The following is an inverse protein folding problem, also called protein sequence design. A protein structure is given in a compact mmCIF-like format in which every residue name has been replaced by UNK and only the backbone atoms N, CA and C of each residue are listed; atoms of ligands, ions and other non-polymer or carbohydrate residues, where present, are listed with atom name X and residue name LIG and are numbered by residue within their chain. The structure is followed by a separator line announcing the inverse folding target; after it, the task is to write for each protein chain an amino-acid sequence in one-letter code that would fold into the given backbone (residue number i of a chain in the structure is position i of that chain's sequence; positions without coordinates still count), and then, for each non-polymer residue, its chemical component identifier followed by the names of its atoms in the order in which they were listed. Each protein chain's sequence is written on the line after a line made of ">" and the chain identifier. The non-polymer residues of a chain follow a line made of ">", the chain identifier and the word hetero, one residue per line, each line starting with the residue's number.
data_IF_824019858781
#
_entry.id   IF_824019858781
#
_cell.length_a   1.000
_cell.length_b   1.000
_cell.length_c   1.000
_cell.angle_alpha   90.00
_cell.angle_beta   90.00
_cell.angle_gamma   90.00
#
_symmetry.space_group_name_H-M   'P 1'
#
loop_
_entity.id
_entity.type
_entity.pdbx_description
1 polymer ?
#
# COMPACT_ATOMS: atom_id res chain seq x y z
N UNK A 1 42.76 36.13 25.71
CA UNK A 1 41.58 35.88 25.31
C UNK A 1 41.37 35.88 23.81
N UNK A 2 42.11 36.76 22.74
CA UNK A 2 41.92 36.51 21.70
C UNK A 2 42.40 35.80 20.92
N UNK A 3 42.91 34.14 21.58
CA UNK A 3 43.55 32.93 20.66
C UNK A 3 41.97 32.11 20.78
N UNK A 4 41.53 32.34 22.21
CA UNK A 4 40.24 31.32 22.68
C UNK A 4 39.12 32.11 22.02
N UNK A 5 39.02 32.64 21.30
CA UNK A 5 37.88 33.54 20.63
C UNK A 5 38.09 32.81 19.03
N UNK A 6 39.84 33.01 18.94
CA UNK A 6 39.41 32.49 17.20
C UNK A 6 39.45 30.98 17.12
N UNK A 7 40.21 29.94 18.07
CA UNK A 7 39.64 28.67 18.50
C UNK A 7 38.41 28.42 18.24
N UNK A 8 37.44 29.06 19.60
CA UNK A 8 35.73 28.73 19.20
C UNK A 8 35.24 29.13 17.85
N UNK A 9 35.58 30.11 17.06
CA UNK A 9 35.06 30.51 16.10
C UNK A 9 35.61 29.30 15.24
N UNK A 10 36.93 29.23 15.33
CA UNK A 10 37.15 27.80 13.91
C UNK A 10 36.41 26.27 14.46
N UNK A 11 35.92 26.28 15.85
CA UNK A 11 35.15 25.21 15.88
C UNK A 11 33.84 25.26 15.77
N UNK A 12 33.15 26.72 15.27
CA UNK A 12 32.20 26.58 15.24
C UNK A 12 32.06 26.67 13.80
N UNK A 13 32.51 26.68 12.94
CA UNK A 13 32.50 26.72 11.63
C UNK A 13 33.09 25.13 11.10
N UNK A 14 33.99 24.90 11.89
CA UNK A 14 34.00 23.02 11.76
C UNK A 14 32.82 22.31 12.00
N UNK A 15 31.95 22.58 12.84
CA UNK A 15 30.70 21.99 13.28
C UNK A 15 29.83 22.23 11.81
N UNK A 16 30.03 23.39 11.82
CA UNK A 16 28.88 24.22 10.19
C UNK A 16 29.04 23.40 9.08
N UNK A 17 30.37 23.28 8.63
CA UNK A 17 30.77 22.25 7.94
C UNK A 17 30.89 21.04 7.93
N UNK A 18 30.87 20.51 8.76
CA UNK A 18 30.33 19.28 9.59
C UNK A 18 28.79 18.67 8.89
N UNK A 19 28.24 19.05 9.53
CA UNK A 19 26.61 19.09 9.96
C UNK A 19 25.84 19.60 8.65
N UNK A 20 26.47 20.49 7.36
CA UNK A 20 25.92 20.70 6.71
C UNK A 20 26.33 19.53 5.49
N UNK A 21 27.18 19.25 5.33
CA UNK A 21 28.24 18.02 4.80
C UNK A 21 27.24 16.84 4.98
N UNK A 22 27.23 16.26 6.42
CA UNK A 22 26.19 15.46 6.94
C UNK A 22 25.08 15.67 6.26
N UNK A 23 24.32 16.52 6.67
CA UNK A 23 22.74 17.06 5.96
C UNK A 23 23.00 16.50 4.66
N UNK A 24 23.78 17.36 3.39
CA UNK A 24 24.04 17.19 2.01
C UNK A 24 23.84 15.58 2.10
N UNK A 25 25.05 15.07 2.45
CA UNK A 25 24.68 14.24 2.71
C UNK A 25 23.56 12.64 2.80
N UNK A 26 23.17 13.18 3.96
CA UNK A 26 22.06 12.25 4.17
C UNK A 26 20.44 12.54 3.27
N UNK A 27 20.21 13.73 2.85
CA UNK A 27 19.70 14.36 1.65
C UNK A 27 19.91 13.68 0.34
N UNK A 28 21.13 13.31 0.24
CA UNK A 28 21.30 12.40 -1.35
C UNK A 28 21.55 11.07 -1.11
N UNK A 29 20.65 10.28 0.40
CA UNK A 29 21.32 8.77 0.37
C UNK A 29 19.75 8.11 -0.24
N UNK A 30 20.01 8.06 -1.49
CA UNK A 30 18.91 6.97 -1.77
C UNK A 30 18.76 5.74 -2.02
N UNK A 31 19.63 5.26 -0.75
CA UNK A 31 19.71 3.75 -0.57
C UNK A 31 18.69 3.47 0.03
N UNK A 32 17.30 3.76 0.36
CA UNK A 32 15.99 3.27 0.70
C UNK A 32 14.27 3.56 0.10
N UNK A 33 15.28 4.69 -1.14
CA UNK A 33 14.43 5.45 -2.31
C UNK A 33 12.88 4.72 -2.21
N UNK A 34 12.85 3.02 -3.03
CA UNK A 34 12.11 2.40 -3.82
C UNK A 34 11.55 1.22 -2.21
N UNK A 35 11.69 1.25 -0.90
CA UNK A 35 11.47 0.78 0.17
C UNK A 35 10.52 1.29 0.51
N UNK A 36 9.43 0.28 1.13
CA UNK A 36 8.56 0.68 1.53
C UNK A 36 8.78 0.36 3.60
N UNK A 37 9.74 -0.79 3.53
CA UNK A 37 10.05 -1.26 4.55
C UNK A 37 11.81 -1.47 5.11
N UNK A 38 12.02 -0.52 6.08
CA UNK A 38 13.64 -0.67 5.88
C UNK A 38 14.11 -1.17 7.46
N UNK A 39 13.96 -2.57 7.88
CA UNK A 39 14.18 -3.48 8.99
C UNK A 39 14.55 -2.63 9.51
N UNK A 40 16.37 -2.07 9.89
CA UNK A 40 16.22 -1.45 10.77
C UNK A 40 15.99 -0.01 11.35
N UNK A 41 14.99 0.33 10.51
CA UNK A 41 13.81 1.16 11.67
C UNK A 41 12.96 0.70 12.29
N UNK A 42 12.55 -0.54 12.30
CA UNK A 42 11.82 -1.68 13.24
C UNK A 42 12.32 -2.31 14.09
N UNK A 43 11.89 -2.25 15.41
CA UNK A 43 12.37 -3.04 16.68
C UNK A 43 11.77 -4.72 16.40
N UNK A 44 11.02 -5.01 15.25
CA UNK A 44 10.13 -6.52 15.70
C UNK A 44 10.47 -7.02 14.20
N UNK A 45 11.18 -6.17 13.14
CA UNK A 45 11.64 -6.96 11.86
C UNK A 45 13.29 -7.05 11.88
N UNK A 46 13.84 -7.90 11.91
CA UNK A 46 15.13 -8.24 12.23
C UNK A 46 15.62 -8.29 10.80
N UNK A 47 17.14 -7.44 10.53
CA UNK A 47 17.81 -7.91 9.46
C UNK A 47 18.99 -8.99 9.29
N UNK A 48 18.35 -10.12 8.46
CA UNK A 48 19.40 -11.57 7.81
C UNK A 48 20.93 -10.54 8.04
N UNK A 49 21.51 -11.42 9.06
CA UNK A 49 23.07 -11.11 9.03
C UNK A 49 23.84 -10.88 7.40
N UNK A 50 24.44 -10.26 6.49
CA UNK A 50 24.87 -10.11 5.80
C UNK A 50 24.64 -9.17 4.54
N UNK A 51 22.91 -9.08 4.53
CA UNK A 51 22.09 -8.17 4.16
C UNK A 51 22.99 -7.04 4.22
N UNK A 52 22.97 -5.92 2.51
CA UNK A 52 23.33 -4.67 2.43
C UNK A 52 22.65 -4.36 1.70
N UNK A 53 21.66 -2.80 1.98
CA UNK A 53 20.56 -2.19 1.21
C UNK A 53 21.65 -1.51 -0.05
N UNK A 54 20.17 -1.81 -0.80
CA UNK A 54 20.37 -1.02 -2.23
C UNK A 54 18.93 0.15 -2.07
N UNK A 55 19.19 0.90 -3.25
CA UNK A 55 17.99 2.08 -3.80
C UNK A 55 16.85 1.13 -3.62
N UNK A 56 16.50 -0.01 -3.54
CA UNK A 56 15.25 -0.61 -3.72
C UNK A 56 15.02 -2.39 -3.02
N UNK A 57 16.05 -2.85 -2.52
CA UNK A 57 15.65 -4.23 -2.11
C UNK A 57 17.40 -4.50 -1.24
N UNK A 58 17.44 -5.58 -0.44
CA UNK A 58 18.58 -5.83 0.19
C UNK A 58 19.54 -6.81 -0.80
N UNK A 59 21.18 -6.95 -0.72
CA UNK A 59 21.03 -8.24 -1.34
C UNK A 59 22.39 -8.66 -0.65
N UNK A 60 23.10 -9.88 -0.70
CA UNK A 60 23.99 -10.67 -0.29
C UNK A 60 24.45 -11.96 -1.35
N UNK A 61 25.84 -11.71 -1.17
CA UNK A 61 26.77 -12.65 -2.42
C UNK A 61 26.10 -13.94 -2.23
N UNK A 62 26.18 -14.74 -2.93
CA UNK A 62 25.87 -16.65 -3.18
C UNK A 62 24.19 -16.23 -3.48
N UNK A 63 23.86 -17.79 -3.13
CA UNK A 63 22.35 -18.65 -3.03
C UNK A 63 22.12 -18.41 -1.67
N UNK A 64 21.84 -18.08 -1.11
CA UNK A 64 21.44 -17.76 0.49
C UNK A 64 19.62 -17.97 0.62
N UNK A 65 19.25 -17.26 0.13
CA UNK A 65 17.82 -17.70 -0.44
C UNK A 65 17.06 -18.90 0.95
N UNK A 66 17.39 -19.88 1.29
CA UNK A 66 17.02 -20.45 1.96
C UNK A 66 17.36 -20.04 3.42
N UNK A 67 18.48 -19.81 3.47
CA UNK A 67 19.18 -19.21 5.11
C UNK A 67 18.25 -18.06 5.38
N UNK A 68 17.87 -17.32 4.46
CA UNK A 68 16.73 -15.96 4.68
C UNK A 68 15.61 -16.23 4.88
N UNK A 69 15.20 -17.29 4.27
CA UNK A 69 13.75 -18.31 4.36
C UNK A 69 13.28 -18.63 6.18
N UNK A 70 14.63 -19.71 6.53
CA UNK A 70 14.59 -20.06 7.46
C UNK A 70 14.85 -19.22 8.92
N UNK A 71 15.57 -18.32 8.75
CA UNK A 71 16.24 -16.88 9.53
C UNK A 71 14.33 -16.42 9.80
N UNK A 72 13.56 -15.80 9.01
CA UNK A 72 12.50 -15.20 8.58
C UNK A 72 11.68 -16.43 9.42
N UNK A 73 11.55 -17.19 9.31
CA UNK A 73 10.64 -18.50 9.75
C UNK A 73 10.76 -18.55 11.24
N UNK A 74 11.77 -18.67 11.72
CA UNK A 74 12.22 -18.61 13.02
C UNK A 74 11.74 -17.49 13.96
N UNK A 75 12.27 -15.98 13.34
CA UNK A 75 12.44 -15.05 14.06
C UNK A 75 11.10 -14.07 14.38
N UNK A 76 10.54 -13.84 13.13
CA UNK A 76 9.23 -13.63 13.13
C UNK A 76 8.13 -14.10 14.05
N UNK A 77 7.90 -15.24 14.20
CA UNK A 77 6.98 -15.45 14.87
C UNK A 77 7.14 -15.44 16.74
N UNK A 78 8.43 -15.44 17.00
CA UNK A 78 8.92 -14.79 18.49
C UNK A 78 8.84 -13.51 18.75
N UNK A 79 8.66 -12.58 17.64
CA UNK A 79 8.36 -11.17 17.81
C UNK A 79 6.56 -10.97 17.59
N UNK A 80 6.35 -12.05 17.56
CA UNK A 80 4.48 -11.95 17.06
C UNK A 80 4.03 -11.88 16.33
N UNK A 81 4.75 -11.86 15.04
CA UNK A 81 4.33 -11.92 13.62
C UNK A 81 3.35 -13.16 13.77
N UNK A 82 2.33 -13.42 12.89
CA UNK A 82 2.01 -14.75 12.18
C UNK A 82 1.64 -14.68 10.84
N UNK A 83 2.37 -16.00 10.36
CA UNK A 83 2.33 -15.80 8.57
C UNK A 83 1.08 -16.23 8.33
N UNK A 84 0.64 -15.45 7.27
CA UNK A 84 -0.70 -15.90 6.70
C UNK A 84 -0.53 -16.58 5.03
N UNK A 85 0.10 -16.25 4.60
CA UNK A 85 0.64 -16.90 3.40
C UNK A 85 2.34 -17.61 3.11
N UNK A 86 2.33 -18.34 2.24
CA UNK A 86 3.74 -18.96 1.53
C UNK A 86 3.82 -19.33 0.74
N UNK A 87 4.73 -18.99 -0.48
CA UNK A 87 5.44 -20.02 -1.45
C UNK A 87 6.20 -19.68 -1.62
N UNK A 88 6.89 -20.69 -1.71
CA UNK A 88 8.52 -21.32 -2.09
C UNK A 88 8.87 -22.29 -2.99
N UNK A 89 10.16 -21.99 -3.41
CA UNK A 89 10.57 -22.75 -3.98
C UNK A 89 11.26 -24.27 -3.23
N UNK A 90 11.29 -24.58 -2.33
CA UNK A 90 11.35 -25.80 -1.50
C UNK A 90 10.34 -26.78 -1.87
N UNK A 91 9.39 -26.58 -1.88
CA UNK A 91 8.47 -27.80 -2.57
C UNK A 91 8.17 -28.15 -3.86
N UNK A 92 9.14 -27.02 -4.72
CA UNK A 92 9.11 -27.62 -5.72
C UNK A 92 9.89 -29.32 -6.67
N UNK A 93 8.57 -29.81 -7.17
CA UNK A 93 9.29 -31.42 -7.78
C UNK A 93 9.86 -31.21 -9.23
N UNK A 94 9.34 -30.26 -10.05
CA UNK A 94 9.60 -30.07 -11.37
C UNK A 94 11.19 -29.41 -11.48
N UNK A 95 11.92 -30.75 -11.90
CA UNK A 95 13.62 -30.56 -12.24
C UNK A 95 13.69 -29.87 -13.29
N UNK A 96 12.79 -29.41 -14.04
CA UNK A 96 12.97 -28.07 -15.13
C UNK A 96 12.54 -26.80 -14.48
N UNK A 97 12.43 -26.58 -13.59
CA UNK A 97 11.99 -25.26 -12.79
C UNK A 97 12.94 -24.92 -12.29
N UNK A 98 13.78 -24.24 -12.18
CA UNK A 98 15.46 -23.66 -12.30
C UNK A 98 15.10 -22.40 -10.93
N UNK A 99 14.39 -21.77 -10.96
CA UNK A 99 13.81 -20.67 -9.92
C UNK A 99 14.09 -21.09 -8.16
N UNK A 100 14.75 -20.01 -7.40
CA UNK A 100 14.90 -19.93 -6.35
C UNK A 100 14.79 -19.02 -5.05
N UNK A 101 13.92 -19.31 -4.42
CA UNK A 101 13.52 -17.88 -4.12
C UNK A 101 11.94 -18.18 -2.77
N UNK A 102 11.80 -17.90 -2.01
CA UNK A 102 10.28 -17.40 -1.69
C UNK A 102 9.43 -16.01 -1.52
N UNK A 103 8.00 -16.64 -1.18
CA UNK A 103 7.34 -15.07 -0.96
C UNK A 103 6.54 -15.59 0.23
N UNK A 104 6.51 -14.69 1.42
CA UNK A 104 5.58 -15.16 2.61
C UNK A 104 5.01 -13.47 2.91
N UNK A 105 3.97 -13.58 3.61
CA UNK A 105 3.00 -12.49 4.17
C UNK A 105 2.83 -13.00 6.05
N UNK A 106 2.98 -11.50 6.48
CA UNK A 106 3.09 -11.54 7.63
C UNK A 106 1.80 -10.51 7.86
N UNK A 107 1.43 -10.75 9.28
CA UNK A 107 0.21 -9.70 10.31
C UNK A 107 0.83 -9.77 11.60
N UNK A 108 1.01 -8.14 12.16
CA UNK A 108 1.04 -8.25 13.60
C UNK A 108 -0.12 -7.53 13.98
N UNK A 109 -0.55 -7.67 15.28
CA UNK A 109 -1.39 -6.91 16.09
C UNK A 109 -0.86 -5.42 16.17
N UNK A 110 -1.11 -4.29 15.84
CA UNK A 110 -0.77 -2.66 16.46
C UNK A 110 0.00 -2.43 14.62
N UNK A 111 0.19 -3.22 13.75
CA UNK A 111 0.97 -3.24 12.97
C UNK A 111 0.37 -2.93 11.50
N UNK A 112 0.18 -1.43 10.52
CA UNK A 112 -0.56 -1.34 9.80
C UNK A 112 -0.64 -1.90 8.71
N UNK A 113 -0.92 -2.99 8.52
CA UNK A 113 -0.61 -3.81 7.33
C UNK A 113 -0.35 -5.61 7.62
N UNK A 114 0.11 -5.44 6.65
CA UNK A 114 0.78 -6.52 6.08
C UNK A 114 2.22 -6.49 5.95
N UNK A 115 3.23 -7.17 6.15
CA UNK A 115 4.37 -7.21 5.59
C UNK A 115 5.02 -8.07 5.10
N UNK A 116 5.59 -8.25 3.80
CA UNK A 116 5.96 -9.23 2.57
C UNK A 116 7.00 -9.15 2.80
N UNK A 117 7.58 -10.44 2.96
CA UNK A 117 9.28 -10.84 2.35
C UNK A 117 9.38 -11.49 1.39
N UNK A 118 10.36 -11.32 0.32
CA UNK A 118 10.15 -12.24 -0.81
C UNK A 118 11.80 -12.41 -0.80
N UNK A 119 12.56 -13.42 -0.84
CA UNK A 119 14.03 -13.42 -1.60
C UNK A 119 13.68 -14.27 -3.00
N UNK A 120 14.86 -14.16 -3.35
CA UNK A 120 15.50 -15.38 -4.92
C UNK A 120 17.02 -14.77 -5.19
N UNK A 121 16.97 -15.84 -5.93
CA UNK A 121 18.62 -15.84 -6.05
C UNK A 121 18.52 -15.47 -7.51
N UNK A 122 19.77 -14.20 -7.72
CA UNK A 122 19.94 -13.90 -9.05
C UNK A 122 21.30 -14.27 -9.66
N UNK A 123 21.35 -15.40 -10.89
CA UNK A 123 22.50 -16.13 -11.04
C UNK A 123 23.13 -15.09 -11.89
N UNK A 124 22.76 -13.90 -12.22
CA UNK A 124 23.95 -13.67 -12.93
C UNK A 124 24.38 -12.34 -12.80
N UNK A 125 23.77 -11.73 -11.62
CA UNK A 125 25.05 -11.08 -10.29
C UNK A 125 25.54 -12.01 -9.00
N UNK A 126 25.13 -13.29 -9.40
CA UNK A 126 25.60 -14.16 -7.94
C UNK A 126 25.03 -14.12 -6.41
N UNK A 127 24.20 -12.53 -6.24
CA UNK A 127 23.80 -12.58 -5.08
C UNK A 127 22.31 -13.04 -4.97
N UNK A 128 21.66 -13.16 -3.54
CA UNK A 128 20.22 -13.41 -3.42
C UNK A 128 19.67 -12.07 -3.12
N UNK A 129 18.80 -11.65 -3.75
CA UNK A 129 17.74 -10.32 -3.55
C UNK A 129 16.66 -10.95 -2.62
N UNK A 130 16.43 -9.60 -1.89
CA UNK A 130 16.03 -9.35 -0.32
C UNK A 130 14.85 -8.77 -0.70
N UNK A 131 13.47 -8.10 -0.17
CA UNK A 131 12.76 -7.28 -0.49
C UNK A 131 12.06 -7.19 0.55
N UNK A 132 11.36 -6.22 0.98
CA UNK A 132 10.58 -5.93 2.36
C UNK A 132 9.58 -5.20 2.09
N UNK A 133 8.23 -5.26 1.59
CA UNK A 133 6.98 -4.34 1.49
C UNK A 133 5.98 -4.30 2.44
N UNK A 134 5.53 -3.36 3.21
CA UNK A 134 4.02 -3.10 3.78
C UNK A 134 3.00 -2.95 2.56
N UNK A 135 2.29 -3.94 2.89
CA UNK A 135 0.80 -4.01 1.94
C UNK A 135 -0.17 -3.56 2.96
N UNK A 136 -1.07 -2.38 2.42
CA UNK A 136 -2.00 -2.20 3.24
C UNK A 136 -3.03 -3.35 3.17
N UNK A 137 -3.64 -3.20 4.31
CA UNK A 137 -5.06 -4.59 4.27
C UNK A 137 -6.04 -3.57 4.27
N UNK A 138 -6.72 -3.26 3.38
CA UNK A 138 -8.36 -2.47 2.89
C UNK A 138 -9.04 -3.43 3.18
N UNK A 139 -10.21 -2.88 4.01
CA UNK A 139 -11.27 -3.43 4.52
C UNK A 139 -12.48 -3.03 3.84
N UNK A 140 -13.21 -3.99 3.17
CA UNK A 140 -14.66 -3.26 2.71
C UNK A 140 -15.80 -3.80 3.39
N UNK A 141 -16.70 -3.01 3.91
CA UNK A 141 -17.56 -3.16 4.77
C UNK A 141 -18.98 -3.21 3.56
N UNK A 142 -20.04 -3.91 4.10
CA UNK A 142 -21.29 -4.03 3.18
C UNK A 142 -22.36 -2.85 3.58
N UNK A 143 -22.39 -1.64 2.25
CA UNK A 143 -23.31 -0.49 2.72
C UNK A 143 -24.85 -1.05 2.49
N UNK A 144 -24.65 -1.95 1.57
CA UNK A 144 -26.27 -2.33 0.80
C UNK A 144 -26.51 -3.80 0.72
N UNK A 145 -27.34 -4.09 1.82
CA UNK A 145 -27.51 -5.34 1.90
C UNK A 145 -28.59 -5.81 1.42
N UNK A 146 -29.52 -5.73 0.80
CA UNK A 146 -30.58 -5.49 -0.23
C UNK A 146 -30.96 -4.53 -1.46
N UNK A 147 -30.18 -5.37 -2.55
CA UNK A 147 -30.94 -5.09 -3.91
C UNK A 147 -32.14 -4.39 -4.32
N UNK A 148 -32.33 -2.70 -4.43
CA UNK A 148 -33.51 -2.21 -4.41
C UNK A 148 -34.48 -2.64 -5.72
N UNK A 149 -35.61 -2.44 -5.30
CA UNK A 149 -36.07 -2.62 -7.10
C UNK A 149 -35.78 -1.27 -8.13
N UNK A 150 -35.97 -0.61 -7.46
CA UNK A 150 -35.48 1.11 -8.63
C UNK A 150 -34.32 1.51 -7.87
N UNK A 151 -33.29 2.43 -8.54
CA UNK A 151 -32.48 3.28 -7.75
C UNK A 151 -32.53 4.76 -8.78
N UNK A 152 -32.62 6.13 -8.06
CA UNK A 152 -32.24 7.22 -8.64
C UNK A 152 -30.83 7.65 -8.53
N UNK A 153 -30.91 8.62 -9.54
CA UNK A 153 -29.26 8.77 -10.09
C UNK A 153 -29.51 10.21 -10.29
N UNK A 154 -28.98 11.12 -9.22
CA UNK A 154 -29.07 12.86 -9.49
C UNK A 154 -27.50 13.12 -10.34
N UNK A 155 -27.41 13.19 -11.16
CA UNK A 155 -25.82 14.34 -11.75
C UNK A 155 -25.68 14.65 -11.09
N UNK A 156 -26.00 16.19 -10.48
CA UNK A 156 -26.06 17.10 -9.61
C UNK A 156 -26.44 17.38 -8.53
N UNK A 157 -26.06 17.99 -7.54
CA UNK A 157 -26.72 18.53 -6.33
C UNK A 157 -27.91 19.41 -6.19
N UNK A 158 -27.93 19.83 -7.22
CA UNK A 158 -29.31 20.43 -7.72
C UNK A 158 -29.93 20.40 -8.77
N UNK A 159 -30.35 19.34 -8.96
CA UNK A 159 -31.18 18.65 -9.99
C UNK A 159 -32.40 17.67 -9.02
N UNK A 160 -33.20 18.11 -9.58
CA UNK A 160 -34.60 17.63 -9.16
C UNK A 160 -35.01 16.21 -10.03
N UNK A 161 -34.25 16.57 -10.97
CA UNK A 161 -34.68 15.35 -11.95
C UNK A 161 -33.85 13.91 -12.00
N UNK A 162 -34.27 12.53 -11.67
CA UNK A 162 -33.14 11.90 -11.54
C UNK A 162 -33.32 10.98 -12.74
N UNK A 163 -32.04 10.57 -13.37
CA UNK A 163 -32.38 8.82 -14.05
C UNK A 163 -32.41 7.79 -13.14
N UNK A 164 -34.02 7.39 -13.10
CA UNK A 164 -34.67 6.29 -12.48
C UNK A 164 -33.77 4.98 -13.56
N UNK A 165 -32.97 4.12 -12.58
CA UNK A 165 -32.98 2.70 -13.00
C UNK A 165 -33.82 1.58 -12.79
N UNK A 166 -33.96 0.73 -13.54
CA UNK A 166 -34.96 -0.28 -13.05
C UNK A 166 -34.66 -1.57 -13.13
N UNK A 167 -33.46 -1.79 -13.90
CA UNK A 167 -32.24 -3.29 -14.22
C UNK A 167 -32.31 -3.81 -13.50
N UNK A 168 -32.67 -4.64 -12.46
CA UNK A 168 -32.47 -5.52 -11.39
C UNK A 168 -30.68 -5.93 -11.44
N UNK A 169 -30.44 -5.85 -12.76
CA UNK A 169 -29.47 -6.62 -12.99
C UNK A 169 -28.16 -5.58 -12.91
N UNK A 170 -28.04 -4.42 -13.59
CA UNK A 170 -27.38 -3.54 -13.66
C UNK A 170 -27.14 -2.66 -12.39
N UNK A 171 -28.55 -2.65 -11.25
CA UNK A 171 -28.40 -1.99 -9.43
C UNK A 171 -27.55 -3.22 -9.14
N UNK A 172 -27.73 -5.00 -9.10
CA UNK A 172 -27.08 -5.59 -8.57
C UNK A 172 -25.30 -5.30 -9.12
N UNK A 173 -24.79 -5.18 -9.60
CA UNK A 173 -24.03 -4.56 -10.26
C UNK A 173 -23.41 -3.16 -9.84
N UNK A 174 -23.91 -2.38 -9.60
CA UNK A 174 -23.63 -1.24 -8.57
C UNK A 174 -23.15 -1.46 -7.65
N UNK A 175 -24.06 -1.93 -6.74
CA UNK A 175 -24.23 -2.01 -5.67
C UNK A 175 -23.28 -3.05 -4.88
N UNK A 176 -22.77 -4.03 -5.70
CA UNK A 176 -21.52 -4.80 -5.38
C UNK A 176 -20.50 -4.14 -6.06
N UNK A 177 -20.36 -3.28 -6.84
CA UNK A 177 -18.92 -2.13 -6.72
C UNK A 177 -18.90 -1.50 -5.89
N UNK A 178 -20.03 -0.75 -5.21
CA UNK A 178 -19.85 -0.12 -3.71
C UNK A 178 -19.42 -0.77 -2.79
N UNK A 179 -20.02 -1.85 -2.69
CA UNK A 179 -19.81 -2.54 -1.61
C UNK A 179 -17.86 -3.30 -1.49
N UNK A 180 -17.95 -3.16 -2.69
CA UNK A 180 -16.22 -4.09 -3.13
C UNK A 180 -15.56 -2.90 -2.66
N UNK A 181 -15.85 -1.65 -2.66
CA UNK A 181 -15.05 -0.26 -2.63
C UNK A 181 -14.55 -0.57 -1.19
N UNK A 182 -13.34 0.12 -1.29
CA UNK A 182 -12.61 -0.06 0.21
C UNK A 182 -12.87 0.88 1.01
N UNK A 183 -13.34 0.46 2.45
CA UNK A 183 -13.41 1.59 3.54
C UNK A 183 -12.51 2.59 3.51
N UNK A 184 -12.61 4.10 3.82
CA UNK A 184 -11.41 4.54 3.81
C UNK A 184 -11.73 5.99 4.83
N UNK A 185 -11.02 5.47 6.22
CA UNK A 185 -11.07 6.16 7.12
C UNK A 185 -9.77 7.93 7.04
N UNK A 186 -9.84 8.06 5.84
CA UNK A 186 -9.49 9.58 5.72
C UNK A 186 -10.29 10.31 5.42
N UNK A 187 -10.10 11.46 4.77
CA UNK A 187 -10.99 12.81 4.16
C UNK A 187 -10.94 12.31 2.57
N UNK A 188 -11.97 12.77 2.05
CA UNK A 188 -12.19 12.57 0.85
C UNK A 188 -11.60 13.72 0.10
N UNK A 189 -10.51 13.29 -1.21
CA UNK A 189 -10.29 14.56 -1.46
C UNK A 189 -10.61 15.25 -2.42
N UNK A 190 -10.69 16.33 -2.58
CA UNK A 190 -11.63 17.23 -3.27
C UNK A 190 -11.68 16.71 -5.27
N UNK A 191 -12.92 16.68 -5.61
CA UNK A 191 -13.12 15.95 -7.08
C UNK A 191 -13.64 17.08 -7.70
N UNK A 192 -13.59 17.43 -8.98
CA UNK A 192 -14.23 18.09 -9.62
C UNK A 192 -15.67 17.86 -10.10
N UNK A 193 -16.35 16.59 -9.68
CA UNK A 193 -17.78 16.43 -10.34
C UNK A 193 -18.30 15.50 -8.79
N UNK A 194 -19.77 16.14 -8.43
CA UNK A 194 -20.13 15.11 -7.84
C UNK A 194 -21.75 14.71 -7.76
N UNK A 195 -22.12 13.37 -8.20
CA UNK A 195 -23.39 12.73 -8.29
C UNK A 195 -24.06 12.49 -6.69
N UNK A 196 -25.21 11.74 -6.86
CA UNK A 196 -25.82 11.49 -5.56
C UNK A 196 -26.89 10.08 -6.04
N UNK A 197 -26.32 9.04 -5.46
CA UNK A 197 -26.93 7.71 -5.91
C UNK A 197 -28.22 7.52 -4.65
N UNK A 198 -29.33 7.65 -5.17
CA UNK A 198 -30.10 7.09 -3.79
C UNK A 198 -30.73 5.61 -4.12
N UNK A 199 -30.58 5.10 -2.74
CA UNK A 199 -30.98 3.68 -2.60
C UNK A 199 -32.49 3.72 -2.24
N UNK A 200 -32.68 4.10 -1.67
CA UNK A 200 -34.18 4.39 -0.89
C UNK A 200 -34.04 4.56 0.57
N UNK A 201 -33.05 3.40 1.16
CA UNK A 201 -32.71 3.27 2.32
C UNK A 201 -31.32 4.00 3.05
N UNK A 202 -30.75 4.60 1.39
CA UNK A 202 -29.16 5.28 2.36
C UNK A 202 -28.78 6.23 0.44
N UNK A 203 -28.24 7.47 0.81
CA UNK A 203 -28.22 7.86 -0.26
C UNK A 203 -26.54 8.30 -0.32
N UNK A 204 -26.03 7.93 -1.22
CA UNK A 204 -24.55 7.73 -1.59
C UNK A 204 -24.49 8.95 -2.53
N UNK A 205 -23.43 10.13 -2.36
CA UNK A 205 -23.19 10.83 -2.56
C UNK A 205 -20.90 9.93 -3.34
N UNK A 206 -21.31 10.57 -4.82
CA UNK A 206 -20.12 10.06 -5.63
C UNK A 206 -19.05 11.50 -6.00
N UNK A 207 -18.12 10.94 -5.59
CA UNK A 207 -17.08 12.37 -5.86
C UNK A 207 -15.98 11.54 -7.09
N UNK A 208 -15.76 12.49 -8.35
CA UNK A 208 -14.99 11.74 -9.11
C UNK A 208 -14.12 12.97 -10.18
N UNK A 209 -13.62 12.47 -10.46
CA UNK A 209 -12.92 13.05 -11.58
C UNK A 209 -11.98 11.99 -12.99
N UNK A 210 -12.09 12.56 -13.89
CA UNK A 210 -11.64 11.78 -14.95
C UNK A 210 -10.23 11.08 -14.64
N UNK A 211 -9.52 9.95 -14.54
CA UNK A 211 -8.58 9.28 -14.36
C UNK A 211 -8.46 9.21 -12.97
N UNK A 212 -8.91 9.50 -11.57
CA UNK A 212 -9.00 9.46 -10.44
C UNK A 212 -9.76 8.39 -9.94
N UNK A 213 -9.49 8.41 -8.35
CA UNK A 213 -10.20 7.69 -7.79
C UNK A 213 -11.68 7.96 -7.45
N UNK A 214 -12.45 7.04 -7.36
CA UNK A 214 -13.63 7.44 -7.14
C UNK A 214 -14.20 7.18 -5.79
N UNK A 215 -14.70 8.04 -4.97
CA UNK A 215 -14.93 8.05 -3.77
C UNK A 215 -16.81 8.18 -3.48
N UNK A 216 -17.45 7.05 -2.31
CA UNK A 216 -18.76 6.79 -2.20
C UNK A 216 -18.49 7.51 -0.43
N UNK A 217 -19.27 8.91 -0.50
CA UNK A 217 -19.74 9.16 0.48
C UNK A 217 -21.23 8.85 0.92
N UNK A 218 -21.42 8.55 2.25
CA UNK A 218 -22.60 8.15 2.91
C UNK A 218 -23.05 8.56 4.67
N UNK A 219 -23.51 8.56 5.19
CA UNK A 219 -23.52 8.64 6.73
C UNK A 219 -23.07 7.28 7.13
N UNK A 220 -22.94 5.71 6.67
CA UNK A 220 -22.09 4.93 7.08
C UNK A 220 -20.70 5.01 7.01
N UNK A 221 -19.65 5.80 6.48
CA UNK A 221 -18.71 6.63 6.01
C UNK A 221 -18.26 6.91 4.62
N UNK A 222 -16.91 6.40 4.36
CA UNK A 222 -16.38 7.04 3.17
C UNK A 222 -15.65 5.74 2.46
N UNK A 223 -16.14 5.63 1.05
CA UNK A 223 -15.35 4.69 0.28
C UNK A 223 -14.67 5.13 -0.47
N UNK A 224 -13.79 4.38 -1.43
CA UNK A 224 -12.75 4.61 -2.44
C UNK A 224 -13.29 3.11 -3.18
N UNK A 225 -13.00 3.44 -4.64
CA UNK A 225 -12.07 2.49 -5.84
C UNK A 225 -11.59 3.59 -6.69
N UNK A 226 -10.76 2.37 -7.59
CA UNK A 226 -10.54 3.06 -8.81
C UNK A 226 -10.91 3.50 -9.60
N UNK A 227 -11.13 4.16 -10.75
CA UNK A 227 -12.19 4.87 -11.98
C UNK A 227 -12.40 3.57 -12.56
N UNK A 228 -13.43 2.89 -12.39
CA UNK A 228 -13.51 1.54 -12.87
C UNK A 228 -14.95 1.79 -14.22
N UNK A 229 -14.25 1.80 -15.61
CA UNK A 229 -15.65 2.42 -16.71
C UNK A 229 -16.64 1.45 -16.68
N UNK A 230 -16.83 0.69 -16.35
CA UNK A 230 -18.39 -0.16 -16.22
C UNK A 230 -18.96 0.60 -14.68
N UNK A 231 -18.23 1.17 -14.12
CA UNK A 231 -19.42 1.94 -13.11
C UNK A 231 -19.97 3.08 -13.82
N UNK A 232 -19.45 3.91 -14.20
CA UNK A 232 -19.91 5.18 -15.10
C UNK A 232 -20.82 4.41 -16.12
N UNK A 233 -20.74 3.70 -17.07
CA UNK A 233 -21.78 2.73 -18.09
C UNK A 233 -22.71 2.58 -17.36
N UNK A 234 -22.83 2.06 -16.11
CA UNK A 234 -24.25 0.97 -15.47
C UNK A 234 -24.75 2.49 -14.94
N UNK A 235 -24.34 3.71 -14.37
CA UNK A 235 -24.88 5.04 -13.66
C UNK A 235 -25.11 6.06 -14.88
N UNK A 236 -24.58 5.94 -15.79
CA UNK A 236 -24.43 7.18 -16.91
C UNK A 236 -23.80 8.42 -16.28
N UNK A 237 -22.99 8.37 -15.56
CA UNK A 237 -22.42 9.19 -14.94
C UNK A 237 -21.17 9.84 -15.66
N UNK A 238 -21.42 10.84 -15.92
CA UNK A 238 -20.01 11.26 -17.63
C UNK A 238 -19.08 11.67 -16.38
N UNK A 239 -17.72 10.95 -17.13
CA UNK A 239 -16.49 11.44 -16.69
C UNK A 239 -16.04 12.73 -17.10
#
# INVERSE_FOLDING_TARGET
>A
MKNIKRTFFAAVVVLLVAGGWFGYLKMTDDTYEGMSIIPEQHDDIPLFEGLEPTRSNYVIEENRWNDVYDFYFEKLPELGWKNDYVQTALDDEDSENDWGGFQSRWTKLGFEGELTISASYNKFDEQTEVMFDQTPIYYTSTWINKVPESICIYQNSNNRDCSVIKDRGKIQKIVSLINDAIDWEGKALPREKASTIDFGEIDIKVLYEKEKEVYFQSEKGLKFMKPEPEFFELTGISQ
#
